data_IF_900658992688
#
_entry.id   IF_900658992688
#
_cell.length_a   1.000
_cell.length_b   1.000
_cell.length_c   1.000
_cell.angle_alpha   90.00
_cell.angle_beta   90.00
_cell.angle_gamma   90.00
#
_symmetry.space_group_name_H-M   'P 1'
#
loop_
_entity.id
_entity.type
_entity.pdbx_description
1 polymer ?
#
# COMPACT_ATOMS: atom_id res chain seq x y z
N UNK A 1 12.42 8.42 -22.01
CA UNK A 1 13.37 8.14 -20.95
C UNK A 1 12.66 7.85 -19.84
N UNK A 2 12.27 6.23 -19.48
CA UNK A 2 11.96 6.37 -18.10
C UNK A 2 12.44 6.93 -16.84
N UNK A 3 11.72 7.55 -16.33
CA UNK A 3 11.73 8.64 -15.15
C UNK A 3 11.19 7.48 -14.22
N UNK A 4 12.52 6.75 -13.81
CA UNK A 4 12.29 6.17 -12.46
C UNK A 4 11.75 6.81 -11.43
N UNK A 5 10.44 6.64 -11.00
CA UNK A 5 9.64 7.61 -10.03
C UNK A 5 10.09 7.11 -8.63
N UNK A 6 10.48 8.27 -7.94
CA UNK A 6 10.83 8.39 -6.83
C UNK A 6 10.20 7.72 -5.86
N UNK A 7 10.69 7.16 -4.53
CA UNK A 7 9.97 6.74 -3.43
C UNK A 7 8.51 7.65 -2.83
N UNK A 8 8.92 8.68 -2.94
CA UNK A 8 8.07 10.03 -2.42
C UNK A 8 7.13 9.68 -3.91
N UNK A 9 7.16 9.73 -4.79
CA UNK A 9 6.09 9.62 -5.71
C UNK A 9 5.26 8.75 -6.04
N UNK A 10 5.83 7.17 -5.65
CA UNK A 10 4.96 5.89 -5.46
C UNK A 10 4.50 6.06 -4.31
N UNK A 11 5.40 6.54 -3.47
CA UNK A 11 3.86 7.00 -1.79
C UNK A 11 2.64 7.64 -2.35
N UNK A 12 2.99 8.61 -3.17
CA UNK A 12 1.79 9.79 -3.71
C UNK A 12 0.80 9.16 -4.62
N UNK A 13 1.42 8.66 -5.48
CA UNK A 13 0.79 8.40 -6.95
C UNK A 13 0.30 6.68 -6.58
N UNK A 14 0.77 5.27 -5.94
CA UNK A 14 0.15 4.99 -5.77
C UNK A 14 -0.46 4.22 -4.49
N UNK A 15 0.55 4.48 -3.44
CA UNK A 15 0.12 4.41 -2.05
C UNK A 15 -1.22 5.10 -1.52
N UNK A 16 -0.75 6.31 -1.55
CA UNK A 16 -1.98 7.33 -0.95
C UNK A 16 -3.21 6.88 -1.65
N UNK A 17 -3.67 7.03 -2.87
CA UNK A 17 -4.60 6.73 -3.47
C UNK A 17 -5.20 5.20 -3.47
N UNK A 18 -4.39 4.27 -3.32
CA UNK A 18 -4.70 3.10 -2.37
C UNK A 18 -5.65 3.05 -1.20
N UNK A 19 -4.89 3.64 -0.55
CA UNK A 19 -5.26 4.17 1.00
C UNK A 19 -6.47 4.43 1.15
N UNK A 20 -6.12 6.11 0.59
CA UNK A 20 -7.66 6.84 0.47
C UNK A 20 -8.92 5.79 -0.09
N UNK A 21 -8.43 5.24 -0.79
CA UNK A 21 -9.98 4.65 -1.67
C UNK A 21 -10.46 3.54 -0.64
N UNK A 22 -9.76 2.31 0.36
CA UNK A 22 -10.05 1.53 1.14
C UNK A 22 -9.92 2.34 2.59
N UNK A 23 -9.45 3.10 3.18
CA UNK A 23 -8.71 3.40 4.63
C UNK A 23 -9.44 4.61 4.85
N UNK A 24 -10.35 4.99 5.72
CA UNK A 24 -10.58 6.87 6.05
C UNK A 24 -9.58 7.32 6.89
N UNK A 25 -9.69 8.37 6.99
CA UNK A 25 -8.28 8.93 7.88
C UNK A 25 -8.47 8.49 9.66
N UNK A 26 -7.50 8.33 9.90
CA UNK A 26 -7.87 7.81 11.21
C UNK A 26 -7.57 5.69 11.38
N UNK A 27 -8.27 5.25 10.05
CA UNK A 27 -7.60 3.52 10.31
C UNK A 27 -6.39 3.22 9.95
N UNK A 28 -5.86 4.00 8.78
CA UNK A 28 -4.53 3.27 9.08
C UNK A 28 -3.31 3.79 9.91
N UNK A 29 -2.45 3.68 11.05
CA UNK A 29 -1.46 4.21 11.93
C UNK A 29 -0.35 4.42 11.47
N UNK A 30 0.38 4.45 10.52
CA UNK A 30 0.90 4.09 9.53
C UNK A 30 1.89 3.80 8.39
N UNK A 31 2.61 4.39 7.59
CA UNK A 31 3.19 3.43 6.61
C UNK A 31 4.07 3.79 6.02
N UNK A 32 5.37 2.88 6.15
CA UNK A 32 6.57 2.46 6.13
C UNK A 32 6.90 2.18 4.60
N UNK A 33 7.96 2.83 3.82
CA UNK A 33 8.47 2.36 2.60
C UNK A 33 9.78 1.90 3.09
N UNK A 34 10.07 0.62 2.82
CA UNK A 34 11.42 -0.47 3.08
C UNK A 34 12.44 -0.78 1.66
N UNK A 35 13.09 -0.28 1.38
CA UNK A 35 14.27 -0.59 0.18
C UNK A 35 14.82 -2.01 0.56
N UNK A 36 14.71 -2.87 -0.26
CA UNK A 36 15.82 -4.01 0.49
C UNK A 36 16.73 -3.94 -1.08
N UNK A 37 17.86 -4.57 -0.25
CA UNK A 37 19.25 -4.71 -0.88
C UNK A 37 19.29 -5.00 -1.84
N UNK A 38 18.41 -5.77 -2.66
CA UNK A 38 18.25 -6.34 -4.12
C UNK A 38 17.46 -5.22 -5.23
N UNK A 39 16.87 -4.21 -4.68
CA UNK A 39 16.30 -3.07 -5.36
C UNK A 39 15.22 -3.43 -5.19
N UNK A 40 14.74 -3.81 -4.32
CA UNK A 40 13.46 -4.19 -4.54
C UNK A 40 12.42 -3.09 -3.35
N UNK A 41 11.45 -2.37 -3.76
CA UNK A 41 10.56 -2.00 -2.74
C UNK A 41 9.72 -2.45 -2.06
N UNK A 42 8.98 -2.31 -0.97
CA UNK A 42 7.87 -2.76 0.03
C UNK A 42 7.59 -1.52 0.83
N UNK A 43 6.02 -1.10 0.44
CA UNK A 43 5.21 -0.96 1.10
C UNK A 43 4.52 -1.32 2.71
N UNK A 44 5.23 -1.12 3.71
CA UNK A 44 4.42 -1.64 4.65
C UNK A 44 3.44 -0.61 5.50
N UNK A 45 2.29 -0.93 6.05
CA UNK A 45 1.00 -0.41 5.93
C UNK A 45 0.99 -0.69 7.95
N UNK A 46 0.71 -0.54 8.59
CA UNK A 46 0.16 -0.66 10.27
C UNK A 46 -0.92 -0.45 10.26
N UNK A 47 -2.17 -1.06 11.00
CA UNK A 47 -3.18 -0.65 11.38
C UNK A 47 -3.48 -1.31 12.60
N UNK A 48 -3.71 -0.90 13.88
CA UNK A 48 -3.76 -1.18 15.18
C UNK A 48 -2.13 -2.28 15.54
N UNK A 49 -3.11 -3.55 15.45
CA UNK A 49 -2.14 -4.21 15.49
C UNK A 49 -1.76 -5.24 14.54
N UNK A 50 -2.29 -5.38 13.68
CA UNK A 50 -2.09 -5.47 12.21
C UNK A 50 -1.44 -4.80 11.30
N UNK A 51 -0.49 -5.45 10.81
CA UNK A 51 0.69 -5.08 9.25
C UNK A 51 0.24 -6.14 8.42
N UNK A 52 -0.15 -5.03 7.27
CA UNK A 52 0.32 -5.60 5.41
C UNK A 52 1.59 -4.92 4.72
N UNK A 53 1.75 -5.71 3.76
CA UNK A 53 3.34 -5.29 3.28
C UNK A 53 2.92 -5.57 1.68
N UNK A 54 3.00 -4.82 0.70
CA UNK A 54 2.80 -4.81 -0.48
C UNK A 54 4.18 -4.31 -1.41
N UNK A 55 4.16 -5.31 -2.37
CA UNK A 55 5.64 -4.96 -3.56
C UNK A 55 5.90 -3.91 -4.03
N UNK A 56 6.33 -2.47 -4.13
CA UNK A 56 6.14 -1.51 -4.78
C UNK A 56 7.06 -2.12 -5.84
N UNK A 57 8.19 -2.22 -6.01
CA UNK A 57 9.07 -2.66 -7.07
C UNK A 57 9.61 -3.63 -7.05
N UNK A 58 10.26 -4.53 -8.39
CA UNK A 58 10.93 -5.72 -7.95
C UNK A 58 11.71 -5.29 -9.64
N UNK A 59 13.09 -6.12 -9.12
CA UNK A 59 13.97 -5.67 -9.84
C UNK A 59 13.80 -6.85 -11.58
N UNK A 60 13.71 -6.19 -12.33
CA UNK A 60 13.31 -7.25 -13.56
C UNK A 60 12.30 -7.02 -13.83
N UNK A 61 11.34 -6.57 -12.88
CA UNK A 61 9.80 -6.55 -13.51
C UNK A 61 9.20 -4.97 -13.83
N UNK A 62 9.44 -4.70 -15.27
CA UNK A 62 8.39 -3.26 -15.29
C UNK A 62 6.79 -3.44 -15.41
N UNK A 63 6.03 -3.13 -13.98
CA UNK A 63 4.98 -2.78 -13.93
C UNK A 63 4.78 -1.18 -14.04
N UNK A 64 3.72 -0.55 -14.70
CA UNK A 64 3.22 0.35 -14.62
C UNK A 64 2.58 0.89 -13.30
N UNK A 65 2.34 2.03 -13.29
CA UNK A 65 1.65 2.90 -11.77
C UNK A 65 0.43 2.34 -11.74
N UNK A 66 -0.51 2.51 -12.40
CA UNK A 66 -1.53 2.04 -12.51
C UNK A 66 -1.71 0.72 -12.33
N UNK A 67 -1.01 -0.42 -12.94
CA UNK A 67 -0.32 -1.72 -12.34
C UNK A 67 -0.51 -1.48 -11.04
N UNK A 68 0.11 -1.29 -10.59
CA UNK A 68 0.94 -1.23 -8.89
C UNK A 68 0.05 -1.02 -8.22
N UNK A 69 -1.09 0.22 -8.63
CA UNK A 69 -2.21 1.11 -7.76
C UNK A 69 -3.38 0.00 -7.88
N UNK A 70 -3.75 -1.17 -8.80
CA UNK A 70 -4.73 -1.56 -8.78
C UNK A 70 -4.28 -3.06 -8.00
N UNK A 71 -2.62 -3.59 -8.04
CA UNK A 71 -2.03 -4.59 -7.01
C UNK A 71 -1.99 -3.80 -5.49
N UNK A 72 -1.80 -3.21 -5.01
CA UNK A 72 -1.84 -2.45 -3.57
C UNK A 72 -2.90 -2.15 -3.43
N UNK A 73 -3.88 -1.97 -3.76
CA UNK A 73 -5.37 -1.95 -3.62
C UNK A 73 -6.06 -3.12 -3.15
N UNK A 74 -5.79 -4.07 -4.38
CA UNK A 74 -6.19 -5.65 -4.21
C UNK A 74 -5.40 -6.15 -2.71
N UNK A 75 -4.06 -6.11 -2.55
CA UNK A 75 -3.56 -6.40 -1.85
C UNK A 75 -3.97 -6.16 -0.18
N UNK A 76 -4.61 -4.69 -0.07
CA UNK A 76 -5.14 -4.12 1.07
C UNK A 76 -7.00 -4.19 1.12
N UNK A 77 -7.00 -4.53 0.05
CA UNK A 77 -8.53 -4.84 -0.13
C UNK A 77 -8.44 -6.37 0.79
N UNK A 78 -7.85 -7.26 0.27
CA UNK A 78 -7.54 -8.82 1.09
C UNK A 78 -7.03 -8.84 2.52
N UNK A 79 -6.18 -7.28 2.77
CA UNK A 79 -5.95 -7.78 4.07
C UNK A 79 -7.20 -6.77 4.82
N UNK A 80 -8.06 -6.31 4.74
CA UNK A 80 -9.51 -5.64 4.79
C UNK A 80 -10.14 -6.60 5.43
N UNK A 81 -10.32 -7.98 4.36
CA UNK A 81 -11.38 -8.27 4.36
C UNK A 81 -10.59 -10.06 5.32
N UNK A 82 -9.44 -10.29 5.56
CA UNK A 82 -8.89 -11.13 6.45
C UNK A 82 -8.49 -10.63 7.86
N UNK A 83 -8.86 -9.23 8.00
CA UNK A 83 -8.49 -8.58 9.08
C UNK A 83 -9.28 -8.69 10.39
N UNK A 84 -9.21 -9.05 11.33
CA UNK A 84 -10.30 -9.26 12.77
C UNK A 84 -10.42 -7.40 13.77
N UNK A 85 -9.89 -6.36 12.59
CA UNK A 85 -9.89 -5.22 13.40
C UNK A 85 -11.52 -4.59 13.16
N UNK A 86 -12.41 -5.36 12.41
CA UNK A 86 -13.63 -4.85 12.43
C UNK A 86 -13.96 -3.53 11.65
N UNK A 87 -13.04 -3.29 11.00
CA UNK A 87 -13.79 -2.19 9.95
C UNK A 87 -14.84 -1.73 9.55
N UNK A 88 -16.05 -2.97 9.85
CA UNK A 88 -17.34 -2.26 9.88
C UNK A 88 -18.32 -1.04 10.77
N UNK A 89 -17.29 -1.38 12.26
CA UNK A 89 -17.62 -1.00 13.44
C UNK A 89 -17.40 0.41 13.32
N UNK A 90 -15.70 0.54 12.73
CA UNK A 90 -15.50 2.54 12.38
C UNK A 90 -16.24 2.83 11.47
N UNK A 91 -17.00 2.40 10.48
CA UNK A 91 -17.46 3.06 9.63
C UNK A 91 -18.91 3.44 9.78
N UNK A 92 -19.58 3.49 10.65
CA UNK A 92 -20.68 3.61 11.53
C UNK A 92 -22.12 3.35 10.86
N UNK A 93 -23.05 2.37 11.02
CA UNK A 93 -24.01 2.51 10.16
C UNK A 93 -24.95 4.03 10.51
#
# INVERSE_FOLDING_TARGET
>A
MAHELTDDELMELVVQPAIDRIFREGELDSVTLTREDDGSLLAEFTAGDEQAGSWLRTPGVEITVEDLAEQVFSDLQDFVAQSSFGWGELRGE
#
